data_IF_974845637559
#
_entry.id   IF_974845637559
#
_cell.length_a   1.000
_cell.length_b   1.000
_cell.length_c   1.000
_cell.angle_alpha   90.00
_cell.angle_beta   90.00
_cell.angle_gamma   90.00
#
_symmetry.space_group_name_H-M   'P 1'
#
loop_
_entity.id
_entity.type
_entity.pdbx_description
1 polymer ?
#
# COMPACT_ATOMS: atom_id res chain seq x y z
N UNK A 1 -4.70 -1.04 -17.44
CA UNK A 1 -3.72 -0.03 -16.76
C UNK A 1 -3.04 -0.95 -15.37
N UNK A 2 -1.76 -1.24 -15.28
CA UNK A 2 -1.12 -2.42 -14.22
C UNK A 2 -1.07 -1.27 -13.07
N UNK A 3 -0.59 -2.58 -12.35
CA UNK A 3 -0.07 -2.62 -10.82
C UNK A 3 1.55 -2.25 -10.95
N UNK A 4 2.35 -1.37 -10.67
CA UNK A 4 4.12 -1.65 -10.42
C UNK A 4 4.18 -0.65 -8.89
N UNK A 5 4.92 -1.91 -8.08
CA UNK A 5 5.61 -1.90 -7.12
C UNK A 5 6.53 -1.23 -7.10
N UNK A 6 7.20 -0.86 -6.27
CA UNK A 6 8.39 -0.14 -6.00
C UNK A 6 8.93 -1.42 -5.64
N UNK A 7 10.63 -1.40 -5.02
CA UNK A 7 11.27 -2.59 -4.66
C UNK A 7 10.51 -2.09 -2.91
N UNK A 8 10.93 -1.20 -2.21
CA UNK A 8 10.80 -0.94 -0.85
C UNK A 8 9.10 -1.26 -1.12
N UNK A 9 7.93 -1.24 -1.75
CA UNK A 9 6.96 -1.74 -1.59
C UNK A 9 6.50 -2.98 -1.27
N UNK A 10 7.01 -3.61 -2.03
CA UNK A 10 7.54 -5.38 -2.30
C UNK A 10 8.26 -5.46 -0.87
N UNK A 11 9.32 -5.14 -0.32
CA UNK A 11 9.76 -5.22 0.69
C UNK A 11 8.80 -5.00 2.17
N UNK A 12 8.20 -4.20 1.61
CA UNK A 12 6.75 -3.53 2.89
C UNK A 12 6.06 -4.91 2.92
N UNK A 13 5.42 -5.34 1.57
CA UNK A 13 4.65 -6.49 1.60
C UNK A 13 5.29 -7.66 2.62
N UNK A 14 6.32 -7.97 2.01
CA UNK A 14 7.32 -9.23 2.32
C UNK A 14 7.45 -9.32 3.90
N UNK A 15 7.63 -7.88 4.46
CA UNK A 15 7.52 -7.86 6.31
C UNK A 15 6.13 -8.17 6.43
N UNK A 16 4.86 -7.47 6.25
CA UNK A 16 3.91 -7.58 6.45
C UNK A 16 3.61 -8.82 6.41
N UNK A 17 3.55 -9.83 5.55
CA UNK A 17 3.74 -11.33 5.07
C UNK A 17 3.92 -11.74 6.58
N UNK A 18 5.13 -11.85 6.94
CA UNK A 18 6.43 -12.44 7.64
C UNK A 18 5.39 -12.52 9.09
N UNK A 19 5.52 -10.85 9.36
CA UNK A 19 5.11 -10.31 11.19
C UNK A 19 3.57 -11.01 11.17
N UNK A 20 2.63 -11.11 9.72
CA UNK A 20 1.15 -11.69 10.13
C UNK A 20 1.42 -13.41 10.66
N UNK A 21 1.91 -13.79 9.43
CA UNK A 21 1.84 -15.32 9.85
C UNK A 21 2.98 -15.62 11.12
N UNK A 22 3.37 -14.62 11.71
CA UNK A 22 3.88 -15.01 13.11
C UNK A 22 3.44 -14.56 14.10
N UNK A 23 2.46 -13.41 14.16
CA UNK A 23 1.70 -13.01 15.33
C UNK A 23 0.47 -13.70 15.06
N UNK A 24 -0.31 -13.78 14.16
CA UNK A 24 -1.64 -13.81 13.90
C UNK A 24 -1.52 -15.59 13.71
N UNK A 25 -0.67 -15.92 12.82
CA UNK A 25 -1.16 -17.79 11.85
C UNK A 25 -1.33 -17.27 10.49
N UNK A 26 -0.88 -18.61 9.92
CA UNK A 26 -1.51 -18.62 8.07
C UNK A 26 -2.21 -17.89 7.89
N UNK A 27 -3.57 -18.70 8.54
CA UNK A 27 -4.99 -18.07 7.70
C UNK A 27 -5.11 -16.55 8.29
N UNK A 28 -4.93 -16.15 9.28
CA UNK A 28 -5.06 -14.49 9.34
C UNK A 28 -4.40 -13.69 8.21
N UNK A 29 -3.27 -14.17 7.80
CA UNK A 29 -2.29 -13.38 7.39
C UNK A 29 -2.62 -13.40 5.70
N UNK A 30 -3.17 -14.84 5.62
CA UNK A 30 -3.82 -14.77 4.03
C UNK A 30 -4.91 -13.95 3.86
N UNK A 31 -5.96 -13.69 4.76
CA UNK A 31 -6.96 -12.76 5.06
C UNK A 31 -6.62 -11.48 5.14
N UNK A 32 -5.50 -11.07 5.87
CA UNK A 32 -5.13 -9.69 5.64
C UNK A 32 -4.18 -9.40 4.28
N UNK A 33 -3.64 -9.96 4.13
CA UNK A 33 -2.81 -9.76 2.43
C UNK A 33 -3.86 -9.55 1.43
N UNK A 34 -4.78 -10.62 1.24
CA UNK A 34 -6.34 -10.81 0.57
C UNK A 34 -6.49 -9.37 0.53
N UNK A 35 -7.18 -8.62 1.94
CA UNK A 35 -7.76 -7.28 1.79
C UNK A 35 -6.90 -6.17 1.24
N UNK A 36 -5.47 -6.50 1.15
CA UNK A 36 -4.80 -5.25 0.75
C UNK A 36 -4.36 -5.89 -1.01
N UNK A 37 -4.68 -6.75 -1.07
CA UNK A 37 -4.94 -7.15 -2.54
C UNK A 37 -6.11 -6.56 -3.38
N UNK A 38 -7.09 -6.61 -2.29
CA UNK A 38 -8.56 -6.28 -2.61
C UNK A 38 -8.03 -4.25 -3.00
N UNK A 39 -7.13 -4.22 -1.96
CA UNK A 39 -7.34 -2.57 -2.20
C UNK A 39 -6.08 -1.97 -3.02
N UNK A 40 -5.74 -2.94 -3.84
CA UNK A 40 -4.82 -2.21 -5.09
C UNK A 40 -5.83 -3.05 -6.33
N UNK A 41 -6.40 -3.75 -6.21
CA UNK A 41 -7.58 -3.89 -7.45
C UNK A 41 -8.36 -2.10 -7.70
N UNK A 42 -8.83 -2.27 -6.01
CA UNK A 42 -9.43 -0.83 -6.19
C UNK A 42 -9.04 0.56 -6.93
N UNK A 43 -7.56 0.78 -6.78
CA UNK A 43 -6.53 1.56 -7.30
C UNK A 43 -6.45 1.47 -8.58
N UNK A 44 -6.75 0.50 -9.13
CA UNK A 44 -6.98 0.25 -10.74
C UNK A 44 -7.51 0.20 -11.18
N UNK A 45 -8.86 0.13 -10.42
CA UNK A 45 -10.66 0.98 -11.24
C UNK A 45 -10.40 2.26 -11.21
N UNK A 46 -10.49 2.54 -9.67
CA UNK A 46 -10.21 4.18 -9.07
C UNK A 46 -8.89 4.53 -8.70
N UNK A 47 -7.71 4.98 -9.99
CA UNK A 47 -6.85 5.46 -9.80
C UNK A 47 -6.38 6.71 -8.77
N UNK A 48 -7.40 7.71 -8.62
CA UNK A 48 -7.43 8.93 -7.92
C UNK A 48 -8.47 8.77 -6.71
N UNK A 49 -8.96 7.78 -6.31
CA UNK A 49 -9.78 7.37 -4.97
C UNK A 49 -9.02 7.74 -3.92
N UNK A 50 -7.87 7.69 -3.54
CA UNK A 50 -6.93 8.38 -2.57
C UNK A 50 -6.82 9.47 -2.07
N UNK A 51 -6.43 9.94 -0.54
CA UNK A 51 -6.48 11.78 -0.23
C UNK A 51 -5.11 11.58 -0.96
N UNK A 52 -4.92 13.21 -1.10
CA UNK A 52 -3.73 13.66 -1.71
C UNK A 52 -2.88 13.89 -0.78
N UNK A 53 -1.21 13.74 -0.65
CA UNK A 53 -0.91 13.89 0.50
C UNK A 53 0.35 15.14 0.09
N UNK A 54 0.32 16.30 0.36
CA UNK A 54 0.38 17.59 0.05
C UNK A 54 2.03 17.36 0.89
N UNK A 55 2.06 16.67 2.10
CA UNK A 55 2.79 16.75 2.86
C UNK A 55 4.17 15.72 2.29
N UNK A 56 4.01 14.81 1.67
CA UNK A 56 4.93 13.85 1.10
C UNK A 56 5.46 14.18 -0.19
N UNK A 57 4.75 14.98 -1.20
CA UNK A 57 4.75 15.12 -2.50
C UNK A 57 4.03 15.67 -3.57
N UNK A 58 3.28 16.12 -4.21
CA UNK A 58 2.15 16.98 -4.94
C UNK A 58 1.66 16.19 -5.65
N UNK A 59 2.28 14.85 -5.77
CA UNK A 59 1.37 13.57 -6.46
C UNK A 59 1.44 12.42 -5.91
N UNK A 60 1.96 12.32 -4.59
CA UNK A 60 1.58 11.30 -4.03
C UNK A 60 0.04 11.51 -3.35
N UNK A 61 -0.29 10.01 -3.52
CA UNK A 61 -1.73 9.78 -2.66
C UNK A 61 -1.95 8.57 -1.92
N UNK A 62 -2.93 8.38 -1.06
CA UNK A 62 -2.74 7.38 -0.03
C UNK A 62 -4.54 7.06 0.12
N UNK A 63 -4.20 5.37 0.37
CA UNK A 63 -5.04 4.57 0.36
C UNK A 63 -4.99 3.91 1.58
N UNK A 64 -5.76 4.14 2.84
CA UNK A 64 -6.30 2.81 3.65
C UNK A 64 -6.34 1.18 3.07
N UNK A 65 -5.90 0.47 3.78
CA UNK A 65 -6.18 -0.64 3.84
C UNK A 65 -5.74 -1.72 5.00
N UNK A 66 -6.75 -1.90 5.84
CA UNK A 66 -6.79 -2.13 7.22
C UNK A 66 -5.97 -1.45 7.85
N UNK A 67 -4.62 -1.94 8.61
CA UNK A 67 -4.03 -0.91 9.29
C UNK A 67 -2.88 0.13 8.92
N UNK A 68 -2.76 -0.47 7.77
CA UNK A 68 -1.99 -0.02 6.70
C UNK A 68 -2.12 1.42 5.62
N UNK A 69 -1.44 2.06 5.15
CA UNK A 69 -1.40 2.81 3.86
C UNK A 69 -1.03 2.63 2.86
N UNK A 70 -1.39 2.69 1.86
CA UNK A 70 -0.96 2.54 0.60
C UNK A 70 -0.23 3.91 -0.17
N UNK A 71 1.21 3.94 -0.14
CA UNK A 71 1.37 5.68 -1.04
C UNK A 71 1.44 5.11 -2.01
N UNK A 72 0.76 5.75 -3.28
CA UNK A 72 1.28 5.60 -4.64
C UNK A 72 0.98 6.83 -5.43
N UNK A 73 1.35 6.53 -6.73
CA UNK A 73 1.19 7.44 -7.68
C UNK A 73 0.16 6.89 -8.54
N UNK A 74 -0.93 7.70 -9.15
CA UNK A 74 -1.55 7.28 -10.22
C UNK A 74 -0.97 8.28 -11.88
N UNK A 75 -0.36 6.92 -12.59
CA UNK A 75 0.26 7.50 -13.58
C UNK A 75 -0.81 7.24 -14.81
N UNK A 76 -0.36 7.35 -16.19
CA UNK A 76 -1.06 7.46 -17.60
C UNK A 76 -1.86 6.05 -17.32
N UNK A 77 -0.48 5.09 -17.26
CA UNK A 77 -0.64 3.33 -17.73
C UNK A 77 -0.80 3.11 -16.34
N UNK A 78 -0.52 3.45 -15.83
CA UNK A 78 -0.02 2.29 -13.96
C UNK A 78 -0.69 3.07 -12.74
N UNK A 79 -0.78 2.16 -11.81
CA UNK A 79 -0.39 3.01 -10.51
C UNK A 79 0.75 1.88 -9.58
N UNK A 80 1.41 3.09 -9.59
CA UNK A 80 2.73 3.16 -9.40
C UNK A 80 2.54 3.19 -7.75
N UNK A 81 3.25 2.09 -7.03
CA UNK A 81 2.96 1.71 -5.33
C UNK A 81 4.79 2.42 -4.86
N UNK A 82 4.43 3.30 -4.26
CA UNK A 82 5.91 3.52 -3.36
C UNK A 82 6.28 2.69 -2.20
N UNK A 83 5.27 2.96 -1.02
CA UNK A 83 5.23 2.53 -0.14
C UNK A 83 3.74 1.76 0.41
N UNK A 84 4.00 0.62 1.20
CA UNK A 84 2.80 0.05 2.78
C UNK A 84 3.03 0.11 3.93
N UNK A 85 2.76 1.43 4.53
CA UNK A 85 3.24 1.57 5.94
C UNK A 85 1.99 1.29 6.60
N UNK A 86 2.36 0.76 8.02
CA UNK A 86 1.36 0.92 8.71
C UNK A 86 1.01 2.24 9.58
N UNK A 87 -0.61 2.20 9.85
CA UNK A 87 -0.80 4.06 9.64
C UNK A 87 -0.10 4.27 11.21
N UNK A 88 0.48 4.16 11.93
CA UNK A 88 1.14 4.32 13.19
C UNK A 88 2.50 5.09 12.48
N UNK A 89 3.01 5.03 11.53
CA UNK A 89 4.25 5.22 11.25
C UNK A 89 4.16 7.07 10.58
N UNK A 90 5.49 7.52 11.14
CA UNK A 90 5.50 8.87 10.47
C UNK A 90 5.92 8.66 8.52
N UNK A 91 4.54 8.86 8.08
CA UNK A 91 4.83 8.87 5.91
C UNK A 91 6.12 9.67 6.02
N UNK A 92 5.82 11.02 6.41
CA UNK A 92 7.43 12.01 5.98
C UNK A 92 8.26 11.42 5.95
N UNK A 93 8.62 10.87 7.28
CA UNK A 93 10.06 10.33 7.27
C UNK A 93 10.55 8.80 6.67
N UNK A 94 9.29 7.93 6.04
CA UNK A 94 9.31 6.83 6.09
C UNK A 94 9.55 6.21 4.06
N UNK A 95 9.05 7.43 4.19
CA UNK A 95 8.86 7.92 2.31
C UNK A 95 9.99 8.54 1.66
#
# INVERSE_FOLDING_TARGET
MRLELSRRAQADLDDIRDYSVEQFGIEQAIHYLDAIEQAFRRLLDHPRIGAQRVDIGGKVLSYSAGEHRILYEARSDRVHVIRVLHKAMDMERWV
#
